data_IF_401193382237
#
_entry.id   IF_401193382237
#
_cell.length_a   1.000
_cell.length_b   1.000
_cell.length_c   1.000
_cell.angle_alpha   90.00
_cell.angle_beta   90.00
_cell.angle_gamma   90.00
#
_symmetry.space_group_name_H-M   'P 1'
#
loop_
_entity.id
_entity.type
_entity.pdbx_description
1 polymer ?
#
# COMPACT_ATOMS: atom_id res chain seq x y z
N UNK A 1 -17.02 12.02 19.14
CA UNK A 1 -17.33 12.38 17.64
C UNK A 1 -16.70 11.00 16.85
N UNK A 2 -17.18 10.69 15.42
CA UNK A 2 -17.00 9.44 15.28
C UNK A 2 -16.08 9.86 13.87
N UNK A 3 -14.82 9.05 13.67
CA UNK A 3 -13.98 8.85 13.50
C UNK A 3 -14.09 8.09 11.69
N UNK A 4 -14.52 8.92 10.78
CA UNK A 4 -14.59 8.39 9.98
C UNK A 4 -13.60 8.36 8.83
N UNK A 5 -13.48 6.80 8.17
CA UNK A 5 -12.50 7.51 6.87
C UNK A 5 -12.83 6.81 5.55
N UNK A 6 -13.51 7.95 4.99
CA UNK A 6 -14.29 7.48 3.16
C UNK A 6 -13.03 7.27 2.10
N UNK A 7 -12.20 7.56 2.78
CA UNK A 7 -11.10 7.76 1.38
C UNK A 7 -9.56 6.87 1.16
N UNK A 8 -9.00 6.67 0.30
CA UNK A 8 -7.98 5.98 0.39
C UNK A 8 -6.91 6.25 -0.85
N UNK A 9 -5.73 6.81 -0.24
CA UNK A 9 -4.50 7.09 -1.65
C UNK A 9 -3.71 5.96 -1.53
N UNK A 10 -3.30 5.53 -2.65
CA UNK A 10 -2.59 4.75 -3.12
C UNK A 10 -1.33 5.53 -3.93
N UNK A 11 -0.23 5.27 -3.45
CA UNK A 11 1.58 6.05 -3.91
C UNK A 11 1.78 4.98 -5.41
N UNK A 12 1.90 5.35 -6.37
CA UNK A 12 1.87 4.47 -7.79
C UNK A 12 3.12 4.97 -7.78
N UNK A 13 4.09 5.90 -8.19
CA UNK A 13 4.85 6.81 -8.81
C UNK A 13 6.00 6.48 -8.90
N UNK A 14 6.72 5.50 -7.79
CA UNK A 14 8.03 5.24 -7.79
C UNK A 14 8.64 4.08 -9.25
N UNK A 15 9.91 4.79 -9.47
CA UNK A 15 10.38 4.42 -10.65
C UNK A 15 10.48 2.46 -10.90
N UNK A 16 10.74 2.02 -9.64
CA UNK A 16 10.76 0.68 -10.08
C UNK A 16 11.82 0.20 -10.33
N UNK A 17 13.38 0.27 -9.70
CA UNK A 17 14.69 0.31 -9.92
C UNK A 17 15.05 -1.09 -9.93
N UNK A 18 14.81 -1.76 -8.97
CA UNK A 18 15.12 -2.99 -8.69
C UNK A 18 14.47 -3.80 -9.74
N UNK A 19 13.40 -3.74 -10.59
CA UNK A 19 12.56 -4.59 -11.55
C UNK A 19 13.16 -4.27 -12.89
N UNK A 20 14.23 -3.18 -12.91
CA UNK A 20 14.69 -3.09 -14.93
C UNK A 20 15.11 -4.03 -14.98
N UNK A 21 15.28 -4.12 -16.53
CA UNK A 21 14.39 -3.49 -17.27
C UNK A 21 13.44 -3.28 -17.71
N UNK A 22 12.14 -4.25 -17.21
CA UNK A 22 10.83 -4.76 -17.05
C UNK A 22 9.97 -3.00 -16.81
N UNK A 23 10.74 -2.66 -15.69
CA UNK A 23 10.07 -0.98 -15.10
C UNK A 23 10.08 0.04 -16.17
N UNK A 24 11.03 0.10 -17.08
CA UNK A 24 11.33 1.14 -18.11
C UNK A 24 10.12 1.19 -19.08
N UNK A 25 9.29 0.14 -19.52
CA UNK A 25 8.07 0.16 -20.07
C UNK A 25 6.62 -0.20 -19.13
N UNK A 26 7.01 -0.87 -17.91
CA UNK A 26 5.43 -1.52 -17.34
C UNK A 26 6.05 -1.00 -15.88
N UNK A 27 4.66 -0.12 -15.51
CA UNK A 27 4.47 0.30 -13.96
C UNK A 27 4.55 -1.30 -12.93
N UNK A 28 5.92 -1.16 -11.73
CA UNK A 28 5.07 -1.99 -11.42
C UNK A 28 4.36 -2.51 -10.98
N UNK A 29 3.45 -1.55 -10.30
CA UNK A 29 1.76 -1.92 -9.90
C UNK A 29 0.98 -2.69 -10.68
N UNK A 30 1.58 -2.73 -12.15
CA UNK A 30 0.45 -3.29 -13.18
C UNK A 30 1.05 -4.85 -13.04
N UNK A 31 2.52 -4.73 -12.82
CA UNK A 31 2.96 -6.95 -12.50
C UNK A 31 2.02 -8.00 -12.37
N UNK A 32 1.44 -8.80 -13.19
CA UNK A 32 1.36 -9.76 -12.89
C UNK A 32 1.45 -10.76 -11.75
N UNK A 33 0.71 -10.69 -10.70
CA UNK A 33 0.79 -11.67 -9.81
C UNK A 33 -0.43 -13.16 -10.04
N UNK A 34 0.22 -13.88 -10.44
CA UNK A 34 -1.07 -15.01 -11.05
C UNK A 34 -1.40 -14.45 -12.11
N UNK A 35 -2.90 -14.14 -12.16
CA UNK A 35 -3.68 -13.40 -13.44
C UNK A 35 -4.32 -12.01 -13.14
N UNK A 36 -3.51 -11.11 -12.08
CA UNK A 36 -4.27 -10.31 -10.63
C UNK A 36 -2.78 -9.27 -11.09
N UNK A 37 -3.17 -7.81 -12.00
CA UNK A 37 -2.60 -7.17 -11.24
C UNK A 37 -1.87 -6.44 -10.11
N UNK A 38 -0.88 -6.28 -9.30
CA UNK A 38 -0.70 -6.09 -7.56
C UNK A 38 -1.56 -4.98 -7.69
N UNK A 39 -1.85 -3.93 -8.62
CA UNK A 39 -2.67 -2.66 -8.26
C UNK A 39 -4.06 -3.03 -7.90
N UNK A 40 -4.86 -4.60 -7.96
CA UNK A 40 -6.05 -4.93 -7.97
C UNK A 40 -6.10 -5.41 -6.16
N UNK A 41 -5.30 -6.17 -5.65
CA UNK A 41 -4.79 -6.52 -4.68
C UNK A 41 -4.87 -5.48 -3.55
N UNK A 42 -4.83 -3.97 -3.86
CA UNK A 42 -4.31 -2.95 -3.41
C UNK A 42 -6.15 -2.41 -3.68
N UNK A 43 -6.91 -2.26 -4.57
CA UNK A 43 -8.82 -1.74 -4.77
C UNK A 43 -9.12 -2.74 -3.96
N UNK A 44 -9.15 -4.30 -3.98
CA UNK A 44 -9.97 -5.14 -2.70
C UNK A 44 -9.50 -4.48 -1.51
N UNK A 45 -8.50 -4.71 -0.94
CA UNK A 45 -8.23 -4.14 0.65
C UNK A 45 -9.57 -2.96 0.52
N UNK A 46 -9.01 -2.09 -0.12
CA UNK A 46 -10.04 -0.67 -0.05
C UNK A 46 -10.93 -0.68 0.06
N UNK A 47 -11.91 -1.52 -1.18
CA UNK A 47 -13.12 -1.84 -1.28
C UNK A 47 -14.00 -2.86 -0.39
N UNK A 48 -13.01 -3.80 -0.43
CA UNK A 48 -13.44 -4.80 1.39
C UNK A 48 -13.84 -3.85 2.50
N UNK A 49 -12.93 -3.26 2.57
CA UNK A 49 -13.11 -1.71 3.53
C UNK A 49 -14.31 -1.04 4.01
N UNK A 50 -14.59 -1.04 2.49
CA UNK A 50 -16.05 -0.15 2.71
C UNK A 50 -15.43 1.34 2.04
N UNK A 51 -14.41 1.07 1.48
CA UNK A 51 -14.28 2.56 1.22
C UNK A 51 -13.99 3.00 -0.32
N UNK A 52 -14.89 3.86 -0.92
CA UNK A 52 -15.56 3.95 -2.30
C UNK A 52 -14.48 5.05 -3.10
N UNK A 53 -13.97 5.97 -2.50
CA UNK A 53 -13.26 7.09 -2.72
C UNK A 53 -11.84 7.06 -2.66
N UNK A 54 -11.19 6.60 -3.94
CA UNK A 54 -9.51 6.27 -4.30
C UNK A 54 -9.31 7.66 -4.62
N UNK A 55 -7.60 7.56 -4.78
CA UNK A 55 -6.75 8.73 -5.15
C UNK A 55 -5.39 7.93 -5.25
N UNK A 56 -4.89 7.48 -6.75
CA UNK A 56 -3.74 7.09 -7.15
C UNK A 56 -2.65 7.94 -6.97
N UNK A 57 -1.44 8.25 -6.72
CA UNK A 57 -0.88 9.24 -6.84
C UNK A 57 0.73 8.49 -7.47
N UNK A 58 0.53 9.30 -8.90
CA UNK A 58 1.54 8.62 -9.79
C UNK A 58 2.54 9.54 -10.73
N UNK A 59 3.64 8.98 -11.64
CA UNK A 59 4.29 10.21 -12.30
C UNK A 59 3.17 9.96 -13.33
N UNK A 60 4.08 11.07 -14.14
CA UNK A 60 3.65 11.50 -15.83
C UNK A 60 3.99 10.36 -16.44
N UNK A 61 4.69 9.83 -16.37
CA UNK A 61 4.64 8.90 -17.38
C UNK A 61 4.18 7.60 -17.21
N UNK A 62 3.63 6.80 -15.93
CA UNK A 62 3.19 5.81 -15.95
C UNK A 62 1.49 6.32 -16.03
N UNK A 63 1.47 8.07 -15.96
CA UNK A 63 -0.41 8.50 -16.16
C UNK A 63 -1.26 7.37 -17.38
N UNK A 64 -0.70 7.17 -18.20
CA UNK A 64 -1.41 6.94 -19.74
C UNK A 64 -1.70 5.35 -19.17
N UNK A 65 -0.97 4.34 -18.68
CA UNK A 65 -0.73 3.22 -18.20
C UNK A 65 -2.24 2.95 -17.08
N UNK A 66 -1.93 3.89 -15.97
CA UNK A 66 -3.14 3.37 -15.28
C UNK A 66 -4.54 4.13 -15.60
N UNK A 67 -4.32 5.44 -16.48
CA UNK A 67 -5.64 5.49 -16.74
C UNK A 67 -6.40 4.10 -17.96
N UNK A 68 -5.60 3.95 -18.83
CA UNK A 68 -6.04 2.84 -19.60
C UNK A 68 -6.62 1.41 -18.62
N UNK A 69 -5.63 1.06 -17.65
CA UNK A 69 -6.24 0.18 -16.68
C UNK A 69 -7.46 0.52 -16.12
N UNK A 70 -7.78 1.75 -15.65
CA UNK A 70 -8.95 1.68 -14.63
C UNK A 70 -10.03 2.69 -15.79
N UNK A 71 -10.06 2.35 -16.84
CA UNK A 71 -11.36 2.78 -18.01
C UNK A 71 -11.67 1.61 -18.38
N UNK A 72 -12.86 1.51 -18.77
CA UNK A 72 -13.77 0.69 -19.89
C UNK A 72 -12.71 0.45 -21.23
N UNK A 73 -12.81 -0.60 -21.77
CA UNK A 73 -12.62 -1.06 -23.06
C UNK A 73 -13.28 -1.69 -23.67
N UNK A 74 -14.43 -0.78 -24.32
CA UNK A 74 -15.46 -1.20 -24.87
C UNK A 74 -15.32 -2.30 -26.45
N UNK A 75 -14.19 -2.44 -27.32
CA UNK A 75 -13.67 -3.07 -28.05
C UNK A 75 -13.77 -4.41 -27.14
N UNK A 76 -12.44 -4.03 -26.36
CA UNK A 76 -12.09 -5.55 -25.56
C UNK A 76 -13.32 -6.53 -24.95
N UNK A 77 -14.45 -5.63 -24.07
CA UNK A 77 -15.40 -6.30 -23.62
C UNK A 77 -16.06 -7.02 -24.73
N UNK A 78 -16.64 -6.03 -25.54
CA UNK A 78 -17.45 -6.83 -26.91
C UNK A 78 -16.39 -7.90 -27.36
N UNK A 79 -15.35 -7.67 -27.63
CA UNK A 79 -15.02 -9.37 -28.29
C UNK A 79 -14.76 -10.06 -26.90
N UNK A 80 -14.87 -10.18 -25.38
CA UNK A 80 -14.97 -10.86 -24.79
C UNK A 80 -16.35 -11.70 -24.51
N UNK A 81 -17.34 -10.44 -24.75
CA UNK A 81 -18.67 -11.18 -24.81
C UNK A 81 -19.33 -12.28 -25.83
N UNK A 82 -18.29 -12.26 -26.80
CA UNK A 82 -18.89 -12.75 -28.37
C UNK A 82 -17.94 -13.96 -28.06
N UNK A 83 -17.09 -14.17 -27.44
CA UNK A 83 -16.03 -15.89 -26.30
C UNK A 83 -16.67 -15.72 -25.24
N UNK A 84 -17.87 -15.75 -24.81
CA UNK A 84 -17.95 -15.51 -23.17
C UNK A 84 -17.60 -15.62 -22.40
N UNK A 85 -16.10 -14.85 -22.10
CA UNK A 85 -15.26 -14.53 -21.60
C UNK A 85 -15.60 -13.29 -20.97
N UNK A 86 -16.47 -12.68 -20.84
CA UNK A 86 -16.44 -11.31 -20.30
C UNK A 86 -16.24 -11.21 -18.60
N UNK A 87 -16.54 -12.65 -18.13
CA UNK A 87 -16.32 -12.70 -16.61
C UNK A 87 -14.73 -11.93 -16.02
N UNK A 88 -13.45 -12.80 -17.09
CA UNK A 88 -12.16 -12.54 -16.97
C UNK A 88 -11.84 -10.51 -16.44
N UNK A 89 -13.09 -9.68 -16.94
CA UNK A 89 -13.12 -8.42 -16.20
C UNK A 89 -13.64 -8.28 -15.34
N UNK A 90 -14.61 -9.17 -15.21
CA UNK A 90 -15.55 -9.01 -13.66
C UNK A 90 -15.23 -8.16 -12.19
N UNK A 91 -13.71 -8.33 -11.99
CA UNK A 91 -13.30 -8.31 -10.72
C UNK A 91 -12.57 -6.34 -11.50
N UNK A 92 -11.75 -6.51 -12.10
CA UNK A 92 -11.86 -4.98 -12.35
C UNK A 92 -12.95 -4.04 -12.78
N UNK A 93 -13.71 -4.73 -13.09
CA UNK A 93 -15.18 -3.43 -14.10
C UNK A 93 -15.71 -3.38 -12.79
N UNK A 94 -16.02 -4.10 -11.40
CA UNK A 94 -16.32 -4.28 -10.53
C UNK A 94 -16.13 -3.08 -9.13
N UNK A 95 -14.81 -2.54 -9.80
CA UNK A 95 -14.03 -1.26 -9.27
C UNK A 95 -13.88 -0.35 -10.21
N UNK A 96 -13.58 -0.22 -11.39
CA UNK A 96 -14.25 0.50 -11.72
C UNK A 96 -15.75 1.57 -12.03
N UNK A 97 -16.51 0.54 -11.78
CA UNK A 97 -18.08 0.66 -11.01
C UNK A 97 -18.50 1.39 -10.13
N UNK A 98 -17.91 0.83 -9.41
CA UNK A 98 -18.44 0.97 -7.57
C UNK A 98 -17.60 1.97 -7.28
N UNK A 99 -16.24 2.45 -7.41
CA UNK A 99 -15.17 3.27 -6.73
C UNK A 99 -14.78 4.49 -7.53
N UNK A 100 -15.05 5.28 -7.02
CA UNK A 100 -14.16 6.64 -7.45
C UNK A 100 -13.20 7.13 -7.61
N UNK A 101 -12.58 7.09 -8.55
CA UNK A 101 -11.01 6.36 -8.60
C UNK A 101 -10.71 8.00 -9.22
N UNK A 102 -9.73 9.08 -8.93
CA UNK A 102 -8.79 9.71 -9.08
C UNK A 102 -7.61 9.49 -9.16
N UNK A 103 -6.92 9.92 -10.35
CA UNK A 103 -5.58 9.72 -10.57
C UNK A 103 -5.15 11.12 -10.52
N UNK A 104 -3.60 11.21 -9.66
CA UNK A 104 -3.07 12.83 -9.57
C UNK A 104 -1.32 12.49 -9.96
N UNK A 105 -1.52 13.44 -10.47
CA UNK A 105 0.58 13.15 -11.06
C UNK A 105 1.23 13.67 -9.71
N UNK A 106 2.24 13.07 -9.30
CA UNK A 106 2.93 13.65 -8.45
C UNK A 106 3.67 15.22 -9.01
N UNK A 107 3.23 16.49 -7.54
CA UNK A 107 3.80 17.70 -7.93
C UNK A 107 5.01 17.65 -7.75
N UNK A 108 5.88 19.06 -7.41
CA UNK A 108 7.26 19.53 -7.64
C UNK A 108 8.08 18.84 -6.28
N UNK A 109 7.15 18.55 -5.23
CA UNK A 109 7.94 17.65 -3.92
C UNK A 109 7.90 16.54 -4.40
N UNK A 110 9.79 16.05 -4.00
CA UNK A 110 9.68 14.15 -4.25
C UNK A 110 9.96 13.69 -2.97
N UNK A 111 9.96 12.44 -3.47
CA UNK A 111 10.00 11.52 -2.22
C UNK A 111 8.39 11.19 -1.80
N UNK A 112 8.81 10.21 -1.25
CA UNK A 112 7.13 9.60 -0.46
C UNK A 112 6.26 10.86 0.53
N UNK A 113 6.79 11.53 0.83
CA UNK A 113 6.42 12.70 1.57
C UNK A 113 5.85 13.36 0.35
N UNK A 114 6.43 13.95 -0.60
CA UNK A 114 6.15 14.71 -1.97
C UNK A 114 4.75 14.24 -2.77
N UNK A 115 4.80 12.90 -2.57
CA UNK A 115 3.91 12.32 -3.44
C UNK A 115 2.71 12.43 -2.79
N UNK A 116 2.85 12.24 -1.26
CA UNK A 116 0.92 12.39 -0.21
C UNK A 116 1.07 13.75 -0.35
N UNK A 117 1.66 14.28 -0.56
CA UNK A 117 1.43 16.23 -0.73
C UNK A 117 1.04 16.65 -1.93
N UNK A 118 0.64 15.55 -2.93
CA UNK A 118 0.56 16.06 -4.12
C UNK A 118 -1.35 15.47 -3.90
N UNK A 119 -1.85 14.60 -3.13
CA UNK A 119 -2.97 14.34 -2.98
C UNK A 119 -3.78 15.58 -1.66
N UNK A 120 -3.33 16.61 -1.03
CA UNK A 120 -3.54 17.39 0.01
C UNK A 120 -4.85 18.33 -1.03
N UNK A 121 -5.05 18.59 -1.64
CA UNK A 121 -6.24 19.04 -2.43
C UNK A 121 -7.39 17.97 -2.39
N UNK A 122 -7.20 17.17 -2.99
CA UNK A 122 -8.27 15.66 -2.82
C UNK A 122 -8.29 15.42 -1.77
N UNK A 123 -7.62 15.23 -0.52
CA UNK A 123 -7.44 14.89 0.82
C UNK A 123 -9.04 15.79 1.53
N UNK A 124 -9.00 16.87 1.10
CA UNK A 124 -9.74 17.95 1.47
C UNK A 124 -9.76 18.15 3.09
N UNK A 125 -9.07 18.00 3.59
CA UNK A 125 -8.56 17.96 5.36
C UNK A 125 -9.11 16.83 6.18
N UNK A 126 -9.63 15.59 5.09
CA UNK A 126 -9.99 14.57 5.58
C UNK A 126 -8.86 13.25 6.14
N UNK A 127 -9.20 12.84 7.09
CA UNK A 127 -7.88 11.61 7.45
C UNK A 127 -8.71 10.52 6.28
N UNK A 128 -7.01 9.49 5.88
CA UNK A 128 -7.58 8.78 4.69
C UNK A 128 -6.78 7.59 4.83
N UNK A 129 -7.18 6.54 4.28
CA UNK A 129 -6.08 5.41 4.35
C UNK A 129 -5.32 5.39 3.38
N UNK A 130 -3.86 5.21 3.70
CA UNK A 130 -2.75 5.43 2.42
C UNK A 130 -1.87 3.99 2.50
N UNK A 131 -2.24 4.04 1.17
CA UNK A 131 -0.85 2.31 1.02
C UNK A 131 -0.09 2.69 -0.41
N UNK A 132 1.21 2.01 0.00
CA UNK A 132 2.00 1.79 -1.46
C UNK A 132 1.92 1.08 -2.04
N UNK A 133 2.21 1.64 -3.57
CA UNK A 133 1.77 0.57 -4.43
C UNK A 133 2.33 -1.12 -4.83
N UNK A 134 3.58 -1.14 -3.72
CA UNK A 134 4.68 -2.12 -3.79
C UNK A 134 4.52 -2.98 -2.58
N UNK A 135 3.37 -2.75 -1.28
CA UNK A 135 3.05 -3.03 -0.57
C UNK A 135 1.80 -3.99 -0.21
N UNK A 136 2.32 -5.49 0.20
CA UNK A 136 1.03 -5.85 -0.75
C UNK A 136 0.42 -6.66 1.01
N UNK A 137 -0.53 -7.23 1.44
CA UNK A 137 -1.07 -7.66 2.91
C UNK A 137 -1.88 -8.34 2.49
N UNK A 138 -1.72 -9.59 2.21
CA UNK A 138 -2.71 -11.14 2.22
C UNK A 138 -2.80 -11.34 3.29
N UNK A 139 -4.47 -10.73 3.55
CA UNK A 139 -4.81 -11.41 4.94
C UNK A 139 -4.90 -12.53 5.56
N UNK A 140 -5.01 -13.11 6.84
CA UNK A 140 -4.69 -14.56 7.33
C UNK A 140 -6.24 -14.93 6.93
N UNK A 141 -6.48 -16.38 7.40
CA UNK A 141 -7.69 -17.14 7.06
C UNK A 141 -9.14 -16.14 7.85
N UNK A 142 -9.70 -15.94 8.32
CA UNK A 142 -10.99 -15.26 8.62
C UNK A 142 -11.14 -13.79 9.63
N UNK A 143 -9.51 -12.93 9.04
CA UNK A 143 -9.37 -11.76 9.26
C UNK A 143 -9.56 -10.84 8.15
N UNK A 144 -10.56 -9.74 8.62
CA UNK A 144 -10.41 -8.61 7.92
C UNK A 144 -9.83 -8.03 6.82
N UNK A 145 -9.92 -7.30 5.87
CA UNK A 145 -8.71 -6.43 4.75
C UNK A 145 -8.18 -6.10 5.81
N UNK A 146 -6.26 -5.18 5.86
CA UNK A 146 -5.82 -4.97 6.45
C UNK A 146 -6.11 -3.42 7.16
N UNK A 147 -6.45 -2.52 5.38
CA UNK A 147 -7.29 -1.15 5.91
C UNK A 147 -8.42 -1.32 7.10
N UNK A 148 -9.29 -1.92 6.68
CA UNK A 148 -10.47 -2.64 8.01
C UNK A 148 -10.34 -2.64 9.12
N UNK A 149 -9.05 -3.22 9.29
CA UNK A 149 -8.12 -3.69 10.82
C UNK A 149 -7.40 -2.16 11.15
N UNK A 150 -7.01 -1.33 10.23
CA UNK A 150 -6.81 -0.25 11.03
C UNK A 150 -7.72 0.49 11.12
N UNK A 151 -8.50 0.51 10.42
CA UNK A 151 -9.95 1.55 11.03
C UNK A 151 -10.45 1.35 11.87
N UNK A 152 -10.45 -0.02 12.78
CA UNK A 152 -10.99 -0.53 13.33
C UNK A 152 -10.43 -0.26 14.55
N UNK A 153 -8.99 0.18 14.82
CA UNK A 153 -7.83 1.33 15.31
C UNK A 153 -8.20 2.83 15.67
N UNK A 154 -7.99 2.92 14.40
CA UNK A 154 -8.32 4.55 13.73
C UNK A 154 -10.17 5.29 14.84
N UNK A 155 -10.26 3.99 14.65
CA UNK A 155 -12.34 4.63 15.49
C UNK A 155 -12.22 4.65 16.94
N UNK A 156 -11.30 4.05 17.76
CA UNK A 156 -10.50 4.01 18.69
C UNK A 156 -9.94 5.10 19.05
N UNK A 157 -8.82 5.30 18.87
CA UNK A 157 -8.35 6.09 19.29
C UNK A 157 -7.82 7.42 18.73
N UNK A 158 -8.45 8.28 17.35
CA UNK A 158 -8.49 8.88 16.49
C UNK A 158 -7.13 9.47 16.35
N UNK A 159 -6.15 8.44 16.53
CA UNK A 159 -4.53 9.23 16.19
C UNK A 159 -4.08 8.85 14.68
N UNK A 160 -3.08 9.08 14.42
CA UNK A 160 -2.33 7.85 12.89
C UNK A 160 -2.04 6.94 13.28
N UNK A 161 -2.65 5.96 12.51
CA UNK A 161 -2.35 4.65 12.70
C UNK A 161 -0.91 3.75 11.85
N UNK A 162 -0.19 3.28 11.97
CA UNK A 162 0.98 2.80 11.26
C UNK A 162 0.74 1.22 11.01
N UNK A 163 1.01 0.52 10.39
CA UNK A 163 1.30 -1.19 10.33
C UNK A 163 2.74 -1.48 11.06
N UNK A 164 2.54 -2.50 12.05
CA UNK A 164 4.09 -2.64 12.46
C UNK A 164 3.79 -4.06 12.02
N UNK A 165 5.04 -4.80 12.44
CA UNK A 165 5.35 -6.15 12.25
C UNK A 165 6.87 -6.45 13.13
N UNK A 166 6.69 -7.57 13.59
CA UNK A 166 8.01 -8.12 14.56
C UNK A 166 8.77 -8.74 13.18
N UNK A 167 10.20 -8.35 13.18
CA UNK A 167 11.04 -8.66 12.39
C UNK A 167 12.52 -9.50 13.33
N UNK A 168 13.03 -10.30 12.17
CA UNK A 168 14.59 -10.24 13.05
C UNK A 168 15.31 -9.02 13.11
N UNK A 169 16.28 -8.95 14.25
CA UNK A 169 16.27 -7.58 14.37
C UNK A 169 17.66 -6.84 12.94
N UNK A 170 18.27 -7.91 12.73
CA UNK A 170 19.14 -7.62 11.14
C UNK A 170 18.47 -7.32 9.67
N UNK A 171 17.34 -7.52 10.18
CA UNK A 171 16.38 -7.28 8.87
C UNK A 171 15.87 -5.33 9.19
N UNK A 172 15.89 -5.21 10.19
CA UNK A 172 15.22 -4.21 10.35
C UNK A 172 15.76 -2.72 9.83
N UNK A 173 17.20 -2.50 9.97
CA UNK A 173 17.66 -1.60 9.16
C UNK A 173 17.24 -1.29 7.46
N UNK A 174 16.54 -2.46 7.04
CA UNK A 174 16.11 -2.18 6.00
C UNK A 174 14.56 -1.08 5.89
N UNK A 175 14.34 -0.94 6.72
CA UNK A 175 12.83 -0.70 6.98
C UNK A 175 13.31 0.56 8.29
N UNK A 176 11.61 1.52 8.65
CA UNK A 176 11.78 1.96 9.64
C UNK A 176 11.90 1.19 10.64
N UNK A 177 12.36 1.51 12.07
CA UNK A 177 12.32 0.58 13.08
C UNK A 177 11.35 1.95 13.95
N UNK A 178 10.01 1.14 15.17
CA UNK A 178 9.01 1.68 15.63
C UNK A 178 9.34 1.39 17.23
N UNK A 179 9.53 2.53 17.69
CA UNK A 179 9.72 2.48 18.91
C UNK A 179 8.03 2.87 20.14
N UNK A 180 7.89 1.78 20.76
CA UNK A 180 6.27 1.83 21.32
C UNK A 180 6.17 2.23 23.09
N UNK A 181 5.69 2.61 23.14
CA UNK A 181 5.38 3.15 24.72
C UNK A 181 4.38 1.96 25.29
N UNK A 182 3.26 2.15 26.27
CA UNK A 182 1.63 2.26 26.64
C UNK A 182 1.31 0.94 25.54
N UNK A 183 1.03 -0.06 25.71
CA UNK A 183 0.33 -1.44 25.16
C UNK A 183 -1.10 -0.58 25.38
N UNK A 184 -1.90 -0.64 24.20
CA UNK A 184 -3.63 0.60 24.40
C UNK A 184 -4.42 -0.97 24.13
N UNK A 185 -3.86 -1.63 23.59
CA UNK A 185 -4.65 -3.05 23.41
C UNK A 185 -4.24 -4.39 22.66
N UNK A 186 -5.05 -5.19 22.30
CA UNK A 186 -4.47 -6.22 21.29
C UNK A 186 -3.36 -5.72 19.93
N UNK A 187 -2.18 -6.45 20.19
CA UNK A 187 -1.47 -5.60 19.08
C UNK A 187 -1.67 -4.27 18.52
N UNK A 188 -2.25 -3.75 19.99
CA UNK A 188 -1.98 -1.91 19.87
C UNK A 188 -1.55 -1.14 20.71
N UNK A 189 -0.46 -0.17 20.38
CA UNK A 189 0.48 0.47 20.78
C UNK A 189 0.63 1.84 21.18
N UNK A 190 0.91 2.56 21.74
CA UNK A 190 1.68 4.01 21.53
C UNK A 190 2.83 4.26 20.28
N UNK A 191 3.04 4.45 19.83
CA UNK A 191 4.15 4.90 19.12
C UNK A 191 4.96 5.98 19.52
N UNK A 192 6.25 6.09 20.04
CA UNK A 192 6.84 6.93 21.09
C UNK A 192 8.28 8.04 19.70
N UNK A 193 8.30 6.95 18.29
CA UNK A 193 9.34 7.08 17.58
C UNK A 193 9.22 6.66 16.53
N UNK A 194 9.96 7.25 15.40
CA UNK A 194 10.12 6.17 14.31
C UNK A 194 11.62 6.83 13.63
N UNK A 195 12.46 5.54 13.44
CA UNK A 195 13.29 5.82 12.42
C UNK A 195 13.82 5.22 11.63
N UNK A 196 14.22 6.00 10.51
CA UNK A 196 14.15 5.53 9.27
C UNK A 196 15.13 4.82 8.94
N UNK A 197 15.28 3.66 8.65
CA UNK A 197 16.90 2.56 8.30
C UNK A 197 17.71 2.78 9.25
N UNK A 198 17.60 2.92 10.93
CA UNK A 198 18.35 2.82 11.73
C UNK A 198 19.75 2.00 11.48
N UNK A 199 21.16 2.44 11.71
CA UNK A 199 22.06 1.56 11.69
C UNK A 199 22.27 0.43 12.94
N UNK A 200 21.89 0.78 13.94
CA UNK A 200 21.74 0.23 15.50
C UNK A 200 20.23 0.79 15.63
N UNK A 201 19.09 -0.87 15.17
CA UNK A 201 18.16 -0.52 16.11
C UNK A 201 17.39 -0.73 17.17
N UNK A 202 16.96 -0.61 17.91
CA UNK A 202 16.56 -0.70 19.43
C UNK A 202 14.96 -1.17 19.26
N UNK A 203 14.35 -1.53 18.68
CA UNK A 203 13.15 -2.66 18.35
C UNK A 203 13.27 -3.45 17.46
N UNK A 204 12.36 -4.50 17.14
CA UNK A 204 12.32 -5.65 16.56
C UNK A 204 11.02 -5.14 15.89
N UNK A 205 9.95 -4.34 16.21
CA UNK A 205 9.21 -3.58 15.27
C UNK A 205 9.50 -2.64 14.35
N UNK A 206 9.19 -3.11 13.07
CA UNK A 206 9.37 -2.86 11.83
C UNK A 206 7.78 -2.00 11.48
N UNK A 207 8.20 -0.29 10.98
CA UNK A 207 6.72 0.05 10.73
C UNK A 207 6.54 0.15 9.14
N UNK A 208 5.47 -0.98 8.05
CA UNK A 208 5.08 -0.70 7.13
C UNK A 208 4.22 0.17 6.56
N UNK A 209 3.93 0.42 5.34
CA UNK A 209 3.92 1.61 4.46
C UNK A 209 2.13 1.29 4.23
N UNK A 210 1.68 0.83 5.23
CA UNK A 210 0.02 1.05 5.57
C UNK A 210 -0.59 1.63 7.02
N UNK A 211 -1.16 2.83 5.99
CA UNK A 211 -1.20 3.89 7.40
C UNK A 211 -3.29 3.90 7.70
N UNK A 212 -3.39 4.87 8.71
CA UNK A 212 -4.43 6.07 8.50
C UNK A 212 -3.72 7.39 8.96
N UNK A 213 -3.99 7.93 7.73
CA UNK A 213 -3.43 9.16 8.46
C UNK A 213 -3.76 10.57 8.49
N UNK A 214 -3.82 11.02 9.38
CA UNK A 214 -4.29 12.53 10.28
C UNK A 214 -4.41 13.37 9.05
N UNK A 215 -4.81 14.40 9.00
CA UNK A 215 -4.52 15.85 8.12
C UNK A 215 -3.76 16.56 8.51
N UNK A 216 -3.31 17.00 9.76
CA UNK A 216 -2.36 17.00 10.18
C UNK A 216 -1.12 17.04 9.93
N UNK A 217 -0.39 16.13 9.02
CA UNK A 217 0.23 15.35 8.10
C UNK A 217 1.04 16.49 7.33
N UNK A 218 -0.33 17.11 6.20
CA UNK A 218 0.39 17.97 5.50
C UNK A 218 0.88 19.13 5.95
N UNK A 219 0.65 19.84 7.39
CA UNK A 219 1.43 20.85 7.76
C UNK A 219 2.88 20.24 8.32
N UNK A 220 3.62 19.32 8.14
CA UNK A 220 4.45 19.15 8.28
C UNK A 220 5.27 18.88 7.23
N UNK A 221 4.68 18.68 6.14
CA UNK A 221 5.82 17.74 4.78
C UNK A 221 6.14 18.97 4.19
N UNK A 222 5.87 20.26 4.36
CA UNK A 222 6.69 21.43 3.31
C UNK A 222 8.02 21.92 4.31
N UNK A 223 8.04 21.64 5.40
CA UNK A 223 8.81 22.03 6.46
C UNK A 223 9.93 21.00 7.01
N UNK A 224 10.20 19.75 6.06
CA UNK A 224 10.78 18.55 6.36
C UNK A 224 11.97 18.95 6.32
N UNK A 225 13.16 18.28 6.68
CA UNK A 225 14.46 18.41 5.95
C UNK A 225 14.43 17.70 4.64
N UNK A 226 15.27 17.95 3.95
CA UNK A 226 15.63 17.49 2.39
C UNK A 226 16.79 16.61 2.49
N UNK A 227 17.17 15.60 1.72
CA UNK A 227 17.89 14.16 1.28
C UNK A 227 18.80 15.55 0.25
N UNK A 228 20.33 15.02 0.10
CA UNK A 228 20.97 14.89 -0.68
C UNK A 228 20.57 14.77 -2.03
N UNK A 229 19.58 13.89 -2.34
CA UNK A 229 19.12 14.04 -3.85
C UNK A 229 17.54 15.19 -3.80
N UNK A 230 16.97 15.78 -2.98
CA UNK A 230 15.87 16.86 -2.75
C UNK A 230 14.62 16.21 -2.18
N UNK A 231 14.59 14.62 -1.87
CA UNK A 231 13.82 13.69 -0.93
C UNK A 231 13.36 14.22 0.20
N UNK A 232 11.99 14.47 0.07
CA UNK A 232 11.21 14.57 1.84
C UNK A 232 10.84 12.63 2.11
N UNK A 233 11.06 12.61 3.18
CA UNK A 233 10.61 11.00 3.16
C UNK A 233 9.68 11.24 3.88
N UNK A 234 8.35 10.40 4.07
CA UNK A 234 7.45 10.14 4.81
C UNK A 234 6.98 10.18 6.38
N UNK A 235 8.56 8.84 6.69
CA UNK A 235 8.72 8.74 7.88
C UNK A 235 9.44 9.74 8.83
N UNK A 236 9.80 10.87 8.14
CA UNK A 236 10.13 12.29 8.75
C UNK A 236 8.83 13.12 9.49
N UNK A 237 8.18 13.08 8.52
CA UNK A 237 6.64 13.48 8.87
C UNK A 237 5.79 12.62 10.04
N UNK A 238 5.90 11.46 9.84
CA UNK A 238 5.51 10.18 10.81
C UNK A 238 6.17 10.47 12.10
N UNK A 239 7.52 10.46 11.80
CA UNK A 239 8.49 10.78 13.36
C UNK A 239 7.70 12.32 14.34
N UNK A 240 7.27 12.80 13.67
CA UNK A 240 6.71 14.31 14.22
C UNK A 240 5.60 13.79 14.79
N UNK A 241 4.84 13.09 14.45
CA UNK A 241 3.39 12.55 15.01
C UNK A 241 3.75 11.89 15.42
N UNK A 242 4.48 10.92 15.91
CA UNK A 242 5.14 10.23 17.14
C UNK A 242 5.45 10.62 18.44
N UNK A 243 6.38 11.62 18.13
CA UNK A 243 6.72 12.62 19.07
C UNK A 243 5.97 13.47 19.54
N UNK A 244 4.89 13.69 18.81
CA UNK A 244 3.89 14.75 19.69
C UNK A 244 2.87 13.95 20.25
N UNK A 245 3.19 11.92 20.61
CA UNK A 245 1.86 11.34 20.92
C UNK A 245 0.93 11.39 20.00
N UNK A 246 1.21 11.52 19.00
CA UNK A 246 -0.34 11.44 17.59
C UNK A 246 -0.22 9.93 17.16
N UNK A 247 0.51 9.32 17.33
CA UNK A 247 0.69 8.21 16.40
C UNK A 247 0.45 6.68 17.10
N UNK A 248 0.03 5.35 16.42
CA UNK A 248 -0.54 4.27 17.15
C UNK A 248 0.20 3.32 16.33
N UNK A 249 0.47 2.26 16.74
CA UNK A 249 1.03 1.08 16.12
C UNK A 249 0.46 0.07 15.82
N UNK A 250 0.21 -0.41 14.59
CA UNK A 250 -1.16 -1.88 15.27
C UNK A 250 -0.53 -3.22 14.17
N UNK A 251 -0.13 -4.08 15.14
CA UNK A 251 0.55 -5.40 14.47
C UNK A 251 -0.84 -5.95 14.01
N UNK A 252 -0.60 -5.98 12.73
CA UNK A 252 -2.05 -6.30 11.75
C UNK A 252 -1.95 -7.73 11.39
N UNK A 253 -3.13 -8.22 11.18
CA UNK A 253 -3.26 -10.13 11.26
C UNK A 253 -3.28 -10.32 9.15
N UNK A 254 -2.30 -10.45 9.16
CA UNK A 254 -2.06 -10.74 7.78
C UNK A 254 -0.67 -11.32 7.25
N UNK A 255 -0.61 -12.17 5.77
CA UNK A 255 1.02 -12.21 5.34
C UNK A 255 1.46 -10.94 4.56
N UNK A 256 2.15 -10.01 5.19
CA UNK A 256 3.28 -9.25 4.02
C UNK A 256 4.42 -9.23 3.08
N UNK A 257 4.37 -8.60 2.12
CA UNK A 257 4.76 -9.23 0.98
C UNK A 257 5.78 -7.61 0.40
N UNK A 258 6.52 -7.53 0.00
CA UNK A 258 7.64 -6.65 -0.02
C UNK A 258 7.64 -6.66 -1.59
N UNK A 259 6.73 -6.38 -2.40
CA UNK A 259 6.57 -6.35 -4.28
C UNK A 259 7.52 -5.39 -4.52
N UNK A 260 8.45 -4.81 -4.25
CA UNK A 260 9.59 -4.08 -4.42
C UNK A 260 10.86 -5.12 -4.28
N UNK A 261 10.92 -5.92 -3.92
CA UNK A 261 11.86 -7.03 -3.79
C UNK A 261 11.48 -8.10 -4.82
N UNK A 262 12.74 -8.75 -5.02
CA UNK A 262 12.31 -9.70 -6.23
C UNK A 262 11.74 -11.22 -5.76
N UNK A 263 12.09 -11.53 -4.61
CA UNK A 263 12.47 -12.98 -3.64
C UNK A 263 10.84 -12.97 -3.46
N UNK A 264 10.10 -11.71 -2.33
CA UNK A 264 9.01 -11.72 -2.24
C UNK A 264 7.95 -11.31 -3.09
N UNK A 265 8.32 -10.86 -4.20
CA UNK A 265 6.92 -10.89 -5.26
C UNK A 265 7.29 -12.28 -6.08
N UNK A 266 8.33 -13.03 -6.26
CA UNK A 266 7.65 -14.02 -6.77
C UNK A 266 7.19 -15.60 -5.35
N UNK A 267 7.64 -15.41 -4.35
CA UNK A 267 6.91 -16.21 -3.30
C UNK A 267 5.41 -15.67 -3.28
N UNK A 268 5.07 -14.63 -3.54
CA UNK A 268 3.79 -14.29 -3.72
C UNK A 268 2.74 -14.73 -5.41
N UNK A 269 3.90 -14.66 -6.18
CA UNK A 269 3.34 -15.07 -7.41
C UNK A 269 3.06 -16.20 -7.78
N UNK A 270 3.79 -17.15 -6.83
CA UNK A 270 3.87 -18.90 -6.45
C UNK A 270 2.63 -18.91 -5.58
N UNK A 271 2.08 -18.25 -4.35
CA UNK A 271 1.11 -18.46 -3.99
C UNK A 271 -0.17 -18.20 -4.44
N UNK A 272 -0.02 -17.24 -5.11
CA UNK A 272 -1.04 -17.13 -6.16
C UNK A 272 -1.65 -18.13 -6.74
N UNK A 273 -0.63 -18.52 -7.38
CA UNK A 273 -0.54 -19.65 -8.65
C UNK A 273 -1.45 -20.69 -8.07
N UNK A 274 -0.60 -21.29 -6.51
CA UNK A 274 -0.84 -22.44 -5.93
C UNK A 274 -2.41 -22.15 -5.76
N UNK A 275 -3.49 -21.15 -5.64
CA UNK A 275 -4.66 -21.31 -5.41
C UNK A 275 -5.63 -21.83 -6.70
N UNK A 276 -4.75 -22.16 -7.80
CA UNK A 276 -5.22 -22.27 -9.05
C UNK A 276 -5.53 -23.92 -8.95
N UNK A 277 -6.77 -24.43 -9.11
CA UNK A 277 -6.41 -26.18 -8.25
C UNK A 277 -6.06 -27.08 -9.85
N UNK A 278 -6.07 -26.13 -11.60
CA UNK A 278 -5.33 -26.59 -12.61
C UNK A 278 -4.34 -26.80 -12.58
N UNK A 279 -3.36 -25.91 -12.01
CA UNK A 279 -1.79 -25.85 -12.20
C UNK A 279 -1.24 -26.11 -11.13
N UNK A 280 -1.74 -26.36 -9.71
CA UNK A 280 -1.15 -26.28 -8.34
C UNK A 280 -0.51 -27.48 -8.30
N UNK A 281 -0.66 -28.81 -8.49
CA UNK A 281 0.16 -29.84 -9.16
C UNK A 281 0.88 -30.25 -9.70
N UNK A 282 1.07 -29.45 -10.61
CA UNK A 282 1.88 -29.51 -12.15
C UNK A 282 2.93 -28.54 -11.12
N UNK A 283 2.43 -27.39 -11.12
CA UNK A 283 3.41 -26.06 -10.24
C UNK A 283 4.54 -27.13 -9.44
N UNK A 284 3.61 -27.71 -8.19
CA UNK A 284 4.49 -28.38 -7.46
C UNK A 284 5.38 -29.24 -7.73
N UNK A 285 5.22 -30.02 -8.41
CA UNK A 285 5.56 -31.39 -9.02
C UNK A 285 6.81 -30.67 -9.76
N UNK A 286 6.57 -29.22 -10.52
CA UNK A 286 7.94 -29.06 -11.08
C UNK A 286 8.83 -28.65 -9.81
N UNK A 287 8.40 -27.65 -9.04
CA UNK A 287 9.47 -27.09 -7.66
C UNK A 287 10.04 -28.79 -7.55
N UNK A 288 9.52 -29.55 -6.96
CA UNK A 288 10.62 -30.49 -6.50
C UNK A 288 11.38 -31.00 -7.26
N UNK A 289 11.41 -30.79 -8.59
CA UNK A 289 12.22 -31.46 -9.65
C UNK A 289 13.34 -30.17 -10.03
N UNK A 290 13.51 -29.37 -9.08
CA UNK A 290 14.53 -28.50 -9.51
C UNK A 290 15.62 -28.26 -8.37
#
# INVERSE_FOLDING_TARGET
MEYNVDRAVILAGGIGSRFLPATKAIAKEIFPIGSRPALLFLLEDIYKSGIKKVCIVTSKAKLPVFKKMLSHDKKLETALKNLGRLDMLKELNTYIDDMEITIVTQGKLNGSAGAIYSAKKWAQGKPFALLCGDDLFIPNKNAKPVTAQLLDVYKKTGKFVICVKKMPIEVVPRYSCVLTGKKLGDGVYEAKDIIEKPENPQSDLVGLAKYIVTPDMFDYIPNLPRFTNGELRMTDAVQIIAQKGGLVAYEFKATYYDCGNKLEFTKLVIQECLKDEKIKQNLLDYIKNL
#
